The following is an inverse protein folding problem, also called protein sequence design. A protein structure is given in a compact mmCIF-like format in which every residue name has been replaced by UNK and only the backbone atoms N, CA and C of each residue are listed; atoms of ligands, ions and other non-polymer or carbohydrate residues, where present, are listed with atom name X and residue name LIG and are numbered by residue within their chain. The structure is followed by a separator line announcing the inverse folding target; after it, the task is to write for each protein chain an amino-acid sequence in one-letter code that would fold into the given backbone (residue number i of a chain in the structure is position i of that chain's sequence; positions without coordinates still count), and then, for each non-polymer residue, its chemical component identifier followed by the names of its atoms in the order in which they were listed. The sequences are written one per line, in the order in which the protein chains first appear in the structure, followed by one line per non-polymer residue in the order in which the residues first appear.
data_IF_041765723020
#
_entry.id   IF_041765723020
#
_cell.length_a   1.000
_cell.length_b   1.000
_cell.length_c   1.000
_cell.angle_alpha   90.00
_cell.angle_beta   90.00
_cell.angle_gamma   90.00
#
_symmetry.space_group_name_H-M   'P 1'
#
loop_
_entity.id
_entity.type
_entity.pdbx_description
1 polymer ?
#
# COMPACT_ATOMS: atom_id res chain seq x y z
N UNK A 1 7.35 8.70 11.09
CA UNK A 1 6.99 8.01 9.62
C UNK A 1 7.69 7.44 9.10
N UNK A 2 7.16 6.62 8.72
CA UNK A 2 8.09 5.28 8.20
C UNK A 2 8.45 5.26 6.64
N UNK A 3 8.88 5.43 6.36
CA UNK A 3 9.56 5.01 4.64
C UNK A 3 8.76 4.13 4.23
N UNK A 4 8.19 4.06 3.01
CA UNK A 4 8.02 2.68 2.28
C UNK A 4 9.56 2.02 1.33
N UNK A 5 10.60 2.53 1.30
CA UNK A 5 12.13 2.17 1.55
C UNK A 5 13.02 2.64 1.90
N UNK A 6 13.25 2.11 3.67
CA UNK A 6 13.86 2.95 4.48
C UNK A 6 14.06 1.71 5.73
N UNK A 7 15.21 2.55 6.56
CA UNK A 7 15.54 1.96 7.91
C UNK A 7 14.48 1.40 8.84
N UNK A 8 14.17 -0.01 8.87
CA UNK A 8 14.01 -1.36 9.59
C UNK A 8 14.02 -1.80 10.31
N UNK A 9 13.38 -1.93 11.59
CA UNK A 9 13.62 -3.72 12.56
C UNK A 9 13.11 -4.61 12.19
N UNK A 10 13.65 -5.66 11.97
CA UNK A 10 13.42 -6.56 12.05
C UNK A 10 13.36 -7.23 13.12
N UNK A 11 12.16 -7.52 13.83
CA UNK A 11 12.05 -7.68 15.18
C UNK A 11 11.72 -9.02 15.52
N UNK A 12 12.46 -10.06 16.18
CA UNK A 12 12.25 -11.08 17.14
C UNK A 12 11.27 -11.95 17.39
N UNK A 13 9.91 -10.94 17.66
CA UNK A 13 8.40 -11.25 18.11
C UNK A 13 8.14 -11.78 17.07
N UNK A 14 8.65 -10.97 15.68
CA UNK A 14 7.65 -11.65 14.23
C UNK A 14 8.22 -12.78 13.85
N UNK A 15 9.86 -12.75 13.98
CA UNK A 15 10.97 -13.32 13.52
C UNK A 15 11.72 -14.12 14.72
N UNK A 16 10.89 -15.49 15.26
CA UNK A 16 11.05 -15.98 16.62
C UNK A 16 12.91 -16.62 16.05
N UNK A 17 12.86 -16.86 14.89
CA UNK A 17 14.30 -17.75 14.75
C UNK A 17 15.30 -16.67 14.60
N UNK A 18 15.02 -15.56 14.56
CA UNK A 18 16.23 -14.31 15.22
C UNK A 18 16.53 -14.37 16.35
N UNK A 19 18.02 -14.23 16.67
CA UNK A 19 18.71 -14.23 17.73
C UNK A 19 18.70 -12.64 18.43
N UNK A 20 18.11 -11.59 17.40
CA UNK A 20 17.64 -10.09 18.15
C UNK A 20 17.46 -9.79 17.19
N UNK A 21 16.92 -8.42 17.36
CA UNK A 21 16.35 -7.27 16.50
C UNK A 21 17.35 -7.30 15.78
N UNK A 22 17.00 -6.81 14.38
CA UNK A 22 17.99 -6.24 13.32
C UNK A 22 17.65 -5.10 12.58
N UNK A 23 18.31 -3.90 12.62
CA UNK A 23 18.36 -3.25 11.87
C UNK A 23 18.28 -3.40 10.36
N UNK A 24 17.38 -3.04 9.63
CA UNK A 24 17.48 -3.67 7.90
C UNK A 24 17.42 -2.33 6.88
N UNK A 25 17.09 -3.00 6.13
CA UNK A 25 16.08 -2.19 4.89
C UNK A 25 14.83 -2.95 4.50
N UNK A 26 13.96 -2.12 4.38
CA UNK A 26 12.71 -2.60 3.99
C UNK A 26 12.19 -2.21 2.59
N UNK A 27 12.37 -3.02 2.04
CA UNK A 27 11.47 -3.31 0.65
C UNK A 27 10.08 -3.62 0.12
N UNK A 28 9.33 -3.69 1.22
CA UNK A 28 7.80 -4.08 1.57
C UNK A 28 7.17 -2.81 0.76
N UNK A 29 5.70 -2.77 0.21
CA UNK A 29 5.07 -1.93 -0.47
C UNK A 29 4.59 -1.84 -1.80
N UNK A 30 3.52 -2.18 -2.10
CA UNK A 30 2.83 -1.64 -3.60
C UNK A 30 1.95 -0.40 -3.67
N UNK A 31 3.36 0.44 -3.20
CA UNK A 31 2.67 2.03 -3.39
C UNK A 31 2.80 2.33 -4.72
N UNK A 32 1.86 3.18 -5.43
CA UNK A 32 1.28 3.52 -6.26
C UNK A 32 1.28 4.93 -5.86
N UNK A 33 2.46 5.66 -6.04
CA UNK A 33 2.62 7.40 -5.59
C UNK A 33 2.27 7.63 -6.67
N UNK A 34 1.41 9.66 -6.04
CA UNK A 34 1.54 10.77 -7.07
C UNK A 34 1.79 12.09 -6.42
N UNK A 35 1.88 13.01 -7.55
CA UNK A 35 1.96 13.93 -7.13
C UNK A 35 0.62 14.32 -5.74
N UNK A 36 1.00 15.79 -5.14
CA UNK A 36 0.11 16.30 -4.27
C UNK A 36 -0.77 16.91 -5.12
N UNK A 37 -0.20 17.65 -6.14
CA UNK A 37 -1.08 18.37 -7.68
C UNK A 37 -1.50 17.45 -8.69
N UNK A 38 -1.40 16.16 -8.68
CA UNK A 38 -1.66 15.79 -9.83
C UNK A 38 -3.28 16.18 -9.57
N UNK A 39 -3.85 15.96 -11.21
CA UNK A 39 -5.46 16.47 -10.98
C UNK A 39 -6.72 14.93 -10.51
N UNK A 40 -7.32 15.33 -9.96
CA UNK A 40 -8.47 15.31 -9.23
C UNK A 40 -9.38 14.16 -9.92
N UNK A 41 -9.56 14.33 -11.36
CA UNK A 41 -10.18 13.47 -12.34
C UNK A 41 -9.33 12.91 -12.94
N UNK A 42 -7.81 12.71 -12.87
CA UNK A 42 -7.01 12.08 -13.19
C UNK A 42 -6.95 11.10 -12.26
N UNK A 43 -6.35 11.10 -10.93
CA UNK A 43 -6.51 10.10 -10.09
C UNK A 43 -7.59 9.34 -9.59
N UNK A 44 -8.74 10.37 -9.31
CA UNK A 44 -9.89 9.60 -9.96
C UNK A 44 -10.12 7.99 -10.34
N UNK A 45 -10.17 8.57 -11.79
CA UNK A 45 -10.32 7.72 -12.87
C UNK A 45 -9.58 6.34 -12.64
N UNK A 46 -7.93 7.18 -11.92
CA UNK A 46 -7.23 5.63 -11.61
C UNK A 46 -7.60 4.70 -10.86
N UNK A 47 -8.03 5.27 -9.89
CA UNK A 47 -8.72 4.57 -8.75
C UNK A 47 -9.61 3.48 -8.85
N UNK A 48 -10.58 4.50 -9.66
CA UNK A 48 -11.94 3.80 -10.24
C UNK A 48 -11.28 2.71 -11.70
N UNK A 49 -10.12 2.52 -12.17
CA UNK A 49 -9.52 1.51 -12.90
C UNK A 49 -8.89 0.63 -12.26
N UNK A 50 -8.32 0.32 -11.11
CA UNK A 50 -8.13 -0.60 -10.09
C UNK A 50 -9.31 -1.30 -9.59
N UNK A 51 -10.13 -0.39 -8.80
CA UNK A 51 -11.51 -1.10 -8.94
C UNK A 51 -12.05 -2.05 -9.68
N UNK A 52 -12.30 -1.57 -10.52
CA UNK A 52 -12.68 -2.27 -11.96
C UNK A 52 -11.64 -3.47 -12.08
N UNK A 53 -10.76 -3.21 -11.97
CA UNK A 53 -9.80 -4.41 -12.76
C UNK A 53 -9.08 -5.43 -11.54
N UNK A 54 -9.74 -5.25 -10.08
CA UNK A 54 -9.01 -6.19 -9.25
C UNK A 54 -9.03 -7.72 -9.67
N UNK A 55 -10.01 -7.93 -10.03
CA UNK A 55 -10.33 -9.34 -9.99
C UNK A 55 -9.39 -10.20 -11.51
N UNK A 56 -9.19 -9.28 -12.40
CA UNK A 56 -8.04 -9.51 -13.65
C UNK A 56 -6.56 -9.35 -13.37
N UNK A 57 -6.33 -8.53 -12.44
CA UNK A 57 -5.37 -8.07 -12.00
C UNK A 57 -4.51 -8.98 -10.99
N UNK A 58 -3.68 -10.08 -11.65
CA UNK A 58 -3.24 -11.04 -10.84
C UNK A 58 -1.93 -9.88 -9.91
N UNK A 59 -1.36 -10.82 -9.30
CA UNK A 59 0.20 -9.99 -8.58
C UNK A 59 0.28 -11.30 -7.97
N UNK A 60 1.91 -10.92 -7.35
CA UNK A 60 2.64 -12.17 -6.63
C UNK A 60 2.55 -13.43 -5.78
N UNK A 61 1.55 -12.18 -5.05
CA UNK A 61 0.77 -12.87 -3.93
C UNK A 61 -0.49 -13.90 -4.29
N UNK A 62 -1.30 -13.38 -5.43
CA UNK A 62 -2.03 -14.37 -5.51
C UNK A 62 -2.65 -13.86 -7.52
N UNK A 63 -4.28 -14.54 -7.56
CA UNK A 63 -4.62 -14.34 -8.99
C UNK A 63 -5.22 -13.16 -8.86
N UNK A 64 -5.55 -12.28 -8.01
CA UNK A 64 -6.05 -11.15 -7.87
C UNK A 64 -6.00 -9.98 -7.00
N UNK A 65 -6.00 -8.67 -7.47
CA UNK A 65 -5.34 -7.88 -6.43
C UNK A 65 -5.88 -7.32 -5.35
N UNK A 66 -5.38 -7.83 -4.37
CA UNK A 66 -6.07 -7.52 -3.01
C UNK A 66 -6.40 -6.08 -2.35
N UNK A 67 -7.22 -5.56 -2.83
CA UNK A 67 -7.26 -3.62 -2.98
C UNK A 67 -7.42 -3.30 -1.63
N UNK A 68 -8.08 -3.94 -1.05
CA UNK A 68 -8.66 -3.65 0.99
C UNK A 68 -7.00 -3.88 1.79
N UNK A 69 -6.01 -4.09 1.45
CA UNK A 69 -4.84 -4.81 2.12
C UNK A 69 -3.75 -3.81 1.75
N UNK A 70 -3.93 -3.00 0.02
CA UNK A 70 -3.43 -2.11 -0.55
C UNK A 70 -3.57 -0.64 0.18
N UNK A 71 -5.27 -0.64 0.67
CA UNK A 71 -5.47 0.93 1.31
C UNK A 71 -5.30 0.41 2.98
N UNK A 72 -5.08 -0.64 3.92
CA UNK A 72 -4.77 -0.91 5.13
C UNK A 72 -3.39 -0.34 5.32
N UNK A 73 -2.94 0.23 6.17
CA UNK A 73 -1.41 0.54 6.83
C UNK A 73 -0.94 -0.90 7.05
N UNK A 74 -0.22 -1.92 6.24
CA UNK A 74 -0.22 -2.71 6.96
C UNK A 74 1.74 -2.77 6.53
N UNK A 75 1.80 -3.94 7.00
CA UNK A 75 3.81 -4.37 6.90
C UNK A 75 3.69 -4.66 5.56
N UNK A 76 3.10 -4.97 4.35
CA UNK A 76 3.01 -5.84 3.46
C UNK A 76 2.75 -4.60 2.26
N UNK A 77 1.84 -3.89 2.47
CA UNK A 77 1.66 -2.39 2.43
C UNK A 77 1.31 -1.14 3.28
N UNK A 78 2.68 -0.93 3.37
CA UNK A 78 3.00 0.39 4.23
C UNK A 78 2.33 1.69 3.51
N UNK A 79 1.58 2.74 4.70
CA UNK A 79 1.26 3.86 4.26
C UNK A 79 2.02 4.81 4.92
N UNK A 80 3.02 5.49 4.54
CA UNK A 80 4.37 5.87 5.14
C UNK A 80 3.31 7.61 4.82
N UNK A 81 2.79 8.10 3.82
CA UNK A 81 2.43 9.43 3.27
C UNK A 81 0.77 9.24 3.31
N UNK A 82 -0.44 10.61 3.08
CA UNK A 82 -1.17 10.77 3.07
C UNK A 82 -1.82 10.35 1.91
N UNK A 83 -3.32 10.00 1.45
CA UNK A 83 -3.55 9.21 0.38
C UNK A 83 -3.64 10.91 -0.51
N UNK A 84 -4.18 10.74 -1.32
CA UNK A 84 -4.23 12.04 -2.56
C UNK A 84 -6.01 11.80 -1.71
N UNK A 85 -6.58 13.34 -2.00
CA UNK A 85 -7.84 13.05 -1.21
C UNK A 85 -8.99 12.91 -2.60
N UNK A 86 -8.87 12.87 -3.85
CA UNK A 86 -9.51 12.37 -4.94
C UNK A 86 -9.74 10.29 -4.60
N UNK A 87 -8.20 10.00 -3.83
CA UNK A 87 -8.17 9.00 -3.78
C UNK A 87 -8.81 8.01 -2.76
N UNK A 88 -8.50 9.20 -1.62
CA UNK A 88 -9.63 8.56 -0.47
C UNK A 88 -10.38 8.38 -0.58
N UNK A 89 -11.33 9.45 -1.31
CA UNK A 89 -12.73 9.81 -1.41
C UNK A 89 -13.15 8.66 -2.10
N UNK A 90 -12.68 8.08 -3.13
CA UNK A 90 -12.98 7.01 -4.11
C UNK A 90 -13.04 5.45 -3.49
N UNK A 91 -12.12 5.41 -2.51
CA UNK A 91 -11.94 4.48 -1.72
C UNK A 91 -12.90 4.27 -0.60
N UNK A 92 -13.53 5.09 0.14
CA UNK A 92 -14.36 5.35 0.90
C UNK A 92 -15.50 5.02 -0.06
N UNK A 93 -15.48 5.29 -1.01
CA UNK A 93 -16.87 5.37 -1.87
C UNK A 93 -17.74 3.94 -2.22
N UNK A 94 -16.22 3.28 -2.73
CA UNK A 94 -16.10 1.46 -2.64
C UNK A 94 -16.34 1.05 -1.04
N UNK A 95 -15.88 1.21 -0.14
CA UNK A 95 -16.09 0.83 1.06
C UNK A 95 -14.69 0.16 1.46
N UNK A 96 -13.93 0.72 1.09
CA UNK A 96 -12.60 -0.16 1.49
C UNK A 96 -11.26 0.96 2.58
N UNK A 97 -11.87 2.03 2.60
CA UNK A 97 -11.34 3.26 4.11
C UNK A 97 -13.08 3.49 4.53
#
# INVERSE_FOLDING_TARGET
MRQATGPALCGRTRYPTLDADVDTVDFSGFLVFTRADADHAVVAKFCEALVAARERTGWQGGPTLPLEDMVTDTIDAPIPIPFHPAAEATWRRHGLL
#
